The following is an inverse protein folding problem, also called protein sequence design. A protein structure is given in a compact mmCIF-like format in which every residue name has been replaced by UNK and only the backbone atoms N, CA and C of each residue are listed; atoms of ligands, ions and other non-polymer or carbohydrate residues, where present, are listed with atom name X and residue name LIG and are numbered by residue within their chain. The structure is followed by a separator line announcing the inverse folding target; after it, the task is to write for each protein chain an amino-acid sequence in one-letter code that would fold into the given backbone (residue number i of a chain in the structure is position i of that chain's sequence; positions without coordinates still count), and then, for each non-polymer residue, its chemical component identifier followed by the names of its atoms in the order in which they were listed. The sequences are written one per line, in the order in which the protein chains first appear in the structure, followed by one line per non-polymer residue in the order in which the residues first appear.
data_IF_831808115370
#
_entry.id   IF_831808115370
#
_cell.length_a   1.000
_cell.length_b   1.000
_cell.length_c   1.000
_cell.angle_alpha   90.00
_cell.angle_beta   90.00
_cell.angle_gamma   90.00
#
_symmetry.space_group_name_H-M   'P 1'
#
loop_
_entity.id
_entity.type
_entity.pdbx_description
1 polymer ?
#
# COMPACT_ATOMS: atom_id res chain seq x y z
N UNK A 1 -28.22 13.31 8.37
CA UNK A 1 -27.99 13.73 7.05
C UNK A 1 -27.26 13.09 6.10
N UNK A 2 -27.44 13.17 4.74
CA UNK A 2 -26.57 12.30 3.53
C UNK A 2 -25.23 12.26 3.57
N UNK A 3 -24.54 13.38 4.14
CA UNK A 3 -22.99 13.57 4.30
C UNK A 3 -22.66 13.16 5.24
N UNK A 4 -23.01 12.74 6.35
CA UNK A 4 -22.11 12.26 7.55
C UNK A 4 -22.56 10.51 7.53
N UNK A 5 -23.63 10.22 6.93
CA UNK A 5 -24.20 8.60 6.43
C UNK A 5 -22.73 8.33 5.71
N UNK A 6 -22.52 8.55 4.09
CA UNK A 6 -21.15 7.87 3.97
C UNK A 6 -19.82 7.98 4.52
N UNK A 7 -19.34 8.91 5.04
CA UNK A 7 -18.32 8.91 5.75
C UNK A 7 -17.94 7.68 6.92
N UNK A 8 -19.54 7.96 7.62
CA UNK A 8 -19.29 6.99 8.70
C UNK A 8 -19.46 5.71 8.80
N UNK A 9 -20.20 5.48 7.50
CA UNK A 9 -20.34 4.07 7.26
C UNK A 9 -19.15 3.75 6.16
N UNK A 10 -18.10 4.56 5.62
CA UNK A 10 -17.16 3.99 5.08
C UNK A 10 -16.14 3.82 6.68
N UNK A 11 -15.76 4.27 7.26
CA UNK A 11 -15.04 3.69 8.25
C UNK A 11 -15.66 2.95 9.57
N UNK A 12 -16.64 2.34 9.53
CA UNK A 12 -17.17 0.94 9.75
C UNK A 12 -16.32 -0.14 8.93
N UNK A 13 -16.22 0.36 7.67
CA UNK A 13 -15.54 -0.50 6.81
C UNK A 13 -14.06 -0.77 6.81
N UNK A 14 -13.50 0.25 7.26
CA UNK A 14 -11.94 -0.02 7.14
C UNK A 14 -11.63 -0.91 8.41
N UNK A 15 -10.68 -1.82 7.77
CA UNK A 15 -9.51 -2.57 8.98
C UNK A 15 -8.35 -2.57 8.26
N UNK A 16 -7.77 -1.95 9.79
CA UNK A 16 -6.28 -2.06 9.70
C UNK A 16 -5.51 -2.72 10.34
N UNK A 17 -4.26 -3.72 9.85
CA UNK A 17 -3.78 -4.98 9.96
C UNK A 17 -2.45 -5.21 9.56
N UNK A 18 -1.57 -5.70 10.52
CA UNK A 18 -0.32 -6.17 9.38
C UNK A 18 0.31 -7.44 9.38
N UNK A 19 0.98 -7.63 7.78
CA UNK A 19 0.86 -8.70 7.66
C UNK A 19 2.71 -8.94 7.58
N UNK A 20 3.09 -10.00 8.11
CA UNK A 20 4.55 -10.05 8.31
C UNK A 20 4.72 -11.09 6.87
N UNK A 21 5.93 -10.75 6.30
CA UNK A 21 6.70 -11.12 5.35
C UNK A 21 7.72 -12.12 5.60
N UNK A 22 8.04 -12.88 4.79
CA UNK A 22 9.03 -13.74 5.42
C UNK A 22 10.77 -13.36 5.91
N UNK A 23 11.42 -12.26 5.95
CA UNK A 23 11.78 -11.91 6.82
C UNK A 23 11.94 -11.57 7.57
N UNK A 24 11.02 -11.38 8.25
CA UNK A 24 10.33 -11.37 10.18
C UNK A 24 9.49 -9.76 9.72
N UNK A 25 9.84 -8.98 8.67
CA UNK A 25 8.88 -8.08 8.82
C UNK A 25 8.11 -7.47 8.44
N UNK A 26 7.20 -6.58 9.17
CA UNK A 26 5.77 -6.33 8.83
C UNK A 26 5.44 -4.96 8.32
N UNK A 27 4.09 -5.02 7.01
CA UNK A 27 3.49 -4.00 6.36
C UNK A 27 2.30 -3.89 6.48
N UNK A 28 2.29 -2.63 7.49
CA UNK A 28 1.00 -1.94 7.43
C UNK A 28 -0.12 -2.14 6.35
N UNK A 29 -1.25 -2.75 5.99
CA UNK A 29 -2.37 -3.05 5.39
C UNK A 29 -3.92 -2.35 5.80
N UNK A 30 -4.30 -2.01 4.77
CA UNK A 30 -5.63 -1.57 5.04
C UNK A 30 -6.37 -2.19 3.72
N UNK A 31 -7.84 -2.56 4.99
CA UNK A 31 -9.17 -3.02 3.99
C UNK A 31 -9.66 -2.24 3.71
N UNK A 32 -10.39 -1.55 2.35
CA UNK A 32 -11.37 -0.80 2.72
C UNK A 32 -12.22 -0.59 1.46
N UNK A 33 -13.58 -1.28 1.63
CA UNK A 33 -14.58 -1.62 0.33
C UNK A 33 -14.13 -2.66 -0.22
N UNK A 34 -13.37 -3.91 0.32
CA UNK A 34 -13.19 -5.29 -0.72
C UNK A 34 -11.58 -4.67 -1.14
N UNK A 35 -11.10 -3.92 -1.22
CA UNK A 35 -10.02 -3.70 -1.53
C UNK A 35 -8.94 -3.23 -0.36
N UNK A 36 -7.70 -4.37 -0.45
CA UNK A 36 -6.54 -4.09 0.30
C UNK A 36 -5.27 -3.14 -0.34
N UNK A 37 -4.72 -2.41 0.36
CA UNK A 37 -3.93 -1.47 0.06
C UNK A 37 -3.05 -1.63 1.37
N UNK A 38 -1.39 -0.94 0.89
CA UNK A 38 -0.63 -1.30 1.69
C UNK A 38 -0.03 -0.10 1.94
N UNK A 39 0.66 0.39 2.75
CA UNK A 39 1.33 1.36 3.18
C UNK A 39 3.04 1.60 2.78
N UNK A 40 2.64 2.78 1.91
CA UNK A 40 3.73 2.94 0.40
C UNK A 40 5.21 2.94 1.36
N UNK A 41 5.30 3.37 2.72
CA UNK A 41 6.34 3.77 3.51
C UNK A 41 6.98 2.24 3.60
N UNK A 42 6.31 1.56 4.02
CA UNK A 42 6.70 0.33 4.48
C UNK A 42 6.97 -0.64 3.26
N UNK A 43 6.32 -0.82 1.92
CA UNK A 43 7.06 -1.03 0.76
C UNK A 43 8.09 -0.45 0.17
N UNK A 44 8.22 1.06 0.56
CA UNK A 44 9.54 1.49 -0.32
C UNK A 44 10.80 1.18 0.62
N UNK A 45 10.50 0.78 1.98
CA UNK A 45 11.11 0.30 2.83
C UNK A 45 11.94 -1.24 2.09
N UNK A 46 11.40 -2.11 2.10
CA UNK A 46 11.27 -3.08 1.28
C UNK A 46 12.36 -3.13 -0.04
N UNK A 47 12.07 -2.05 -0.81
CA UNK A 47 12.51 -1.87 -2.26
C UNK A 47 13.54 -1.32 -2.10
N UNK A 48 13.79 -0.31 -1.22
CA UNK A 48 14.98 1.12 -1.44
C UNK A 48 16.00 0.94 -0.12
N UNK A 49 17.36 1.13 -0.51
CA UNK A 49 18.18 1.73 0.79
C UNK A 49 18.20 3.35 1.23
N UNK A 50 17.47 4.15 0.03
CA UNK A 50 17.07 5.27 0.14
C UNK A 50 16.50 5.85 -0.84
N UNK A 51 15.37 6.65 -0.46
CA UNK A 51 14.18 6.89 -0.72
C UNK A 51 13.56 8.36 -0.15
N UNK A 52 12.60 8.92 -1.25
CA UNK A 52 12.06 10.28 -1.03
C UNK A 52 10.37 9.52 -0.91
N UNK A 53 9.49 9.67 -0.16
CA UNK A 53 8.13 8.80 0.00
C UNK A 53 7.22 9.53 -0.76
N UNK A 54 7.42 10.68 -0.89
CA UNK A 54 6.82 11.61 -2.22
C UNK A 54 7.16 12.04 -3.26
N UNK A 55 8.31 11.52 -4.15
CA UNK A 55 8.91 11.37 -5.15
C UNK A 55 8.44 10.24 -5.83
N UNK A 56 8.18 9.09 -5.01
CA UNK A 56 7.79 7.99 -5.05
C UNK A 56 6.45 8.06 -5.87
N UNK A 57 5.12 8.74 -4.59
CA UNK A 57 4.15 9.01 -4.63
C UNK A 57 3.61 9.62 -6.19
N UNK A 58 4.59 10.79 -6.21
CA UNK A 58 4.35 11.73 -7.13
C UNK A 58 4.45 11.14 -8.36
N UNK A 59 5.03 9.74 -8.81
CA UNK A 59 5.48 9.39 -10.04
C UNK A 59 3.90 9.16 -11.20
N UNK A 60 4.01 9.39 -12.13
CA UNK A 60 2.25 9.53 -12.86
C UNK A 60 1.61 7.99 -12.64
N UNK A 61 2.84 6.83 -12.79
CA UNK A 61 2.73 5.57 -12.45
C UNK A 61 1.89 5.23 -11.46
N UNK A 62 2.64 5.46 -10.41
CA UNK A 62 2.16 5.15 -8.85
C UNK A 62 1.07 6.05 -8.38
N UNK A 63 0.63 6.72 -8.80
CA UNK A 63 -1.00 7.92 -8.84
C UNK A 63 -1.76 7.06 -8.50
N UNK A 64 -1.55 6.40 -9.88
CA UNK A 64 -2.63 6.09 -10.19
C UNK A 64 -3.50 4.51 -9.12
N UNK A 65 -2.41 3.90 -8.37
CA UNK A 65 -2.34 3.17 -7.61
C UNK A 65 -2.64 3.78 -6.13
N UNK A 66 -2.70 5.08 -5.84
CA UNK A 66 -2.55 5.36 -4.36
C UNK A 66 -3.87 6.02 -3.87
N UNK A 67 -4.21 5.46 -2.56
CA UNK A 67 -4.92 6.48 -2.03
C UNK A 67 -4.19 7.09 -0.79
N UNK A 68 -4.62 8.90 -0.73
CA UNK A 68 -3.74 9.65 0.48
C UNK A 68 -4.75 9.48 1.56
N UNK A 69 -3.90 9.84 2.50
CA UNK A 69 -4.74 9.62 3.32
C UNK A 69 -3.71 10.52 4.63
N UNK A 70 -3.72 11.89 4.68
CA UNK A 70 -2.59 13.38 5.20
C UNK A 70 -1.45 12.95 4.92
N UNK A 71 -0.78 12.19 5.56
CA UNK A 71 1.08 12.47 5.66
C UNK A 71 0.79 11.06 4.86
N UNK A 72 0.15 9.98 4.97
CA UNK A 72 0.39 8.54 4.28
C UNK A 72 -0.25 8.48 3.02
N UNK A 73 0.88 7.18 2.71
CA UNK A 73 -0.31 6.81 1.15
C UNK A 73 -0.25 5.77 1.22
N UNK A 74 -1.67 4.67 0.54
CA UNK A 74 -1.54 3.63 0.56
C UNK A 74 -1.76 3.24 -0.78
N UNK A 75 -1.23 1.51 -1.11
CA UNK A 75 -0.68 1.97 -2.24
C UNK A 75 -1.75 0.02 -2.70
N UNK A 76 -2.54 0.21 -3.88
CA UNK A 76 -3.13 -1.17 -4.19
C UNK A 76 -2.32 -2.34 -4.96
N UNK A 77 -1.90 -3.52 -4.75
CA UNK A 77 -1.26 -4.42 -4.99
C UNK A 77 -0.99 -4.00 -6.54
N UNK A 78 -1.58 -3.68 -7.68
CA UNK A 78 -1.35 -3.49 -8.84
C UNK A 78 0.23 -2.37 -8.78
N UNK A 79 -0.08 -1.31 -7.55
CA UNK A 79 0.95 -0.58 -7.82
C UNK A 79 2.26 -0.84 -7.13
N UNK A 80 1.98 -2.11 -6.24
CA UNK A 80 3.19 -2.52 -5.65
C UNK A 80 4.11 -3.64 -7.01
N UNK A 81 3.44 -3.94 -7.78
CA UNK A 81 3.67 -4.94 -8.96
C UNK A 81 4.24 -3.68 -9.80
N UNK A 82 3.77 -2.57 -9.98
CA UNK A 82 4.35 -1.43 -10.81
C UNK A 82 5.95 -0.80 -10.19
N UNK A 83 5.85 -0.89 -9.33
CA UNK A 83 7.14 -0.63 -8.08
C UNK A 83 8.00 -1.39 -8.55
N UNK A 84 8.17 -3.03 -8.36
CA UNK A 84 9.02 -3.68 -8.34
C UNK A 84 9.24 -4.38 -9.66
N UNK A 85 8.96 -3.82 -10.58
CA UNK A 85 9.03 -3.86 -12.35
C UNK A 85 10.32 -2.64 -12.35
N UNK A 86 9.99 -1.44 -11.47
CA UNK A 86 11.26 -0.77 -12.05
C UNK A 86 12.32 -0.96 -11.22
N UNK A 87 12.18 -1.39 -9.96
CA UNK A 87 13.70 -1.34 -9.45
C UNK A 87 13.60 -3.35 -9.11
N UNK A 88 13.23 -4.01 -10.01
CA UNK A 88 13.63 -5.56 -9.81
C UNK A 88 13.54 -5.85 -8.95
N UNK A 89 13.19 -5.55 -7.77
CA UNK A 89 13.94 -5.91 -5.95
C UNK A 89 13.46 -7.33 -5.82
N UNK A 90 13.77 -8.52 -5.53
CA UNK A 90 13.39 -9.68 -5.19
C UNK A 90 12.63 -9.78 -4.52
N UNK A 91 12.77 -8.70 -3.17
CA UNK A 91 12.04 -8.69 -2.23
C UNK A 91 11.12 -8.45 -2.11
N UNK A 92 10.71 -7.38 -3.12
CA UNK A 92 9.26 -7.15 -3.44
C UNK A 92 8.58 -8.05 -4.45
N UNK A 93 8.96 -9.13 -4.89
CA UNK A 93 8.68 -10.07 -5.96
C UNK A 93 7.56 -11.20 -4.58
N UNK A 94 8.78 -11.34 -3.79
CA UNK A 94 8.25 -12.31 -2.43
C UNK A 94 7.04 -11.73 -1.92
N UNK A 95 6.79 -10.28 -1.54
CA UNK A 95 6.04 -9.64 -1.06
C UNK A 95 4.41 -9.58 -1.97
N UNK A 96 5.09 -9.94 -3.06
CA UNK A 96 3.64 -9.48 -3.76
C UNK A 96 3.10 -10.85 -3.65
N UNK A 97 3.84 -11.79 -3.95
CA UNK A 97 2.82 -13.42 -3.90
C UNK A 97 2.43 -13.59 -3.00
N UNK A 98 3.24 -13.11 -1.48
CA UNK A 98 2.55 -13.62 -0.48
C UNK A 98 1.54 -12.58 -0.05
N UNK A 99 1.10 -11.09 -0.94
CA UNK A 99 -0.20 -10.25 -0.62
C UNK A 99 -1.09 -10.64 -1.98
N UNK A 100 -0.97 -11.69 -2.55
CA UNK A 100 -1.87 -11.93 -3.43
C UNK A 100 -2.96 -13.10 -3.01
N UNK A 101 -2.55 -13.54 -1.52
CA UNK A 101 -3.49 -14.48 -1.01
C UNK A 101 -4.52 -14.10 0.15
N UNK A 102 -4.56 -12.50 -0.40
CA UNK A 102 -5.28 -11.67 0.96
C UNK A 102 -6.62 -11.03 0.50
#
# INVERSE_FOLDING_TARGET
DGIGIPLFFNMEKINVFDVQIPDGRQIRCMSYNKVTYFDLDDICKLCFSSYDLHDVADTKVMSEFLHRDGDRYWVMVDGVRQLYRRVECKMCFEVIEKLRGL
#
